data_IF_419516316734
#
_entry.id   IF_419516316734
#
_cell.length_a   1.000
_cell.length_b   1.000
_cell.length_c   1.000
_cell.angle_alpha   90.00
_cell.angle_beta   90.00
_cell.angle_gamma   90.00
#
_symmetry.space_group_name_H-M   'P 1'
#
loop_
_entity.id
_entity.type
_entity.pdbx_description
1 polymer ?
#
# COMPACT_ATOMS: atom_id res chain seq x y z
N UNK A 1 34.61 -14.34 -3.79
CA UNK A 1 33.43 -15.12 -4.24
C UNK A 1 32.31 -14.79 -2.91
N UNK A 2 32.24 -14.03 -2.41
CA UNK A 2 31.42 -13.54 -1.50
C UNK A 2 30.43 -12.57 -1.98
N UNK A 3 30.76 -11.16 -2.77
CA UNK A 3 30.32 -9.94 -2.55
C UNK A 3 29.09 -10.30 -3.57
N UNK A 4 29.47 -11.66 -4.38
CA UNK A 4 28.20 -11.58 -5.24
C UNK A 4 26.85 -12.40 -5.38
N UNK A 5 27.23 -12.94 -3.77
CA UNK A 5 26.51 -13.72 -3.32
C UNK A 5 25.57 -12.44 -2.22
N UNK A 6 25.80 -11.74 -1.80
CA UNK A 6 25.62 -10.62 -0.92
C UNK A 6 24.73 -9.57 -2.02
N UNK A 7 25.39 -9.42 -3.19
CA UNK A 7 24.47 -8.35 -3.97
C UNK A 7 23.72 -9.42 -4.88
N UNK A 8 22.73 -10.98 -4.56
CA UNK A 8 22.02 -11.65 -5.31
C UNK A 8 20.80 -11.56 -3.87
N UNK A 9 21.40 -11.71 -2.49
CA UNK A 9 20.56 -11.51 -1.33
C UNK A 9 20.37 -10.21 -1.41
N UNK A 10 20.97 -9.17 -1.44
CA UNK A 10 20.25 -7.29 -1.70
C UNK A 10 19.12 -7.33 -2.66
N UNK A 11 19.16 -8.28 -3.68
CA UNK A 11 18.16 -8.42 -4.74
C UNK A 11 16.83 -8.99 -4.36
N UNK A 12 16.85 -10.42 -3.43
CA UNK A 12 15.65 -10.78 -2.78
C UNK A 12 15.01 -10.18 -1.99
N UNK A 13 15.64 -9.47 -1.05
CA UNK A 13 15.00 -8.44 0.45
C UNK A 13 14.67 -7.83 -0.55
N UNK A 14 14.64 -7.28 -1.65
CA UNK A 14 14.48 -5.72 -3.02
C UNK A 14 12.96 -6.51 -3.40
N UNK A 15 13.36 -7.53 -3.76
CA UNK A 15 11.38 -8.41 -4.67
C UNK A 15 10.81 -8.80 -3.49
N UNK A 16 11.17 -9.14 -1.67
CA UNK A 16 10.54 -9.22 -1.02
C UNK A 16 9.25 -7.58 0.09
N UNK A 17 10.57 -6.79 -0.44
CA UNK A 17 9.84 -5.23 -0.08
C UNK A 17 8.80 -4.86 -1.20
N UNK A 18 9.56 -5.28 -2.38
CA UNK A 18 8.04 -4.34 -3.55
C UNK A 18 6.96 -5.40 -3.35
N UNK A 19 6.76 -7.10 -3.00
CA UNK A 19 5.87 -7.72 -2.96
C UNK A 19 4.76 -7.21 -1.24
N UNK A 20 5.68 -6.90 -0.76
CA UNK A 20 5.08 -6.57 0.92
C UNK A 20 4.20 -5.09 0.62
N UNK A 21 4.94 -4.13 -0.56
CA UNK A 21 4.42 -2.77 -0.50
C UNK A 21 3.27 -3.44 -1.60
N UNK A 22 3.27 -3.63 -2.67
CA UNK A 22 1.97 -3.53 -3.51
C UNK A 22 0.85 -4.88 -2.50
N UNK A 23 1.34 -5.59 -1.25
CA UNK A 23 -0.37 -5.73 -0.49
C UNK A 23 -0.65 -4.84 0.12
N UNK A 24 0.37 -4.44 1.05
CA UNK A 24 0.41 -3.07 1.56
C UNK A 24 -1.12 -2.10 0.88
N UNK A 25 -0.74 -1.96 -0.25
CA UNK A 25 -1.53 -0.71 -1.16
C UNK A 25 -2.57 -1.85 -1.35
N UNK A 26 -3.09 -3.03 -1.97
CA UNK A 26 -4.33 -4.09 -1.82
C UNK A 26 -5.06 -3.76 -0.98
N UNK A 27 -4.39 -4.36 0.56
CA UNK A 27 -5.18 -4.17 1.58
C UNK A 27 -5.69 -2.74 2.03
N UNK A 28 -4.52 -1.45 1.71
CA UNK A 28 -5.35 -0.19 2.48
C UNK A 28 -6.45 0.27 1.56
N UNK A 29 -6.56 -0.18 0.07
CA UNK A 29 -7.16 -0.08 -0.87
C UNK A 29 -8.74 -0.73 -0.13
N UNK A 30 -8.62 -2.31 -0.02
CA UNK A 30 -9.60 -3.07 0.68
C UNK A 30 -9.95 -2.05 1.65
N UNK A 31 -9.80 -1.90 2.57
CA UNK A 31 -10.36 -1.37 3.74
C UNK A 31 -10.87 0.31 3.63
N UNK A 32 -9.73 1.01 2.66
CA UNK A 32 -10.86 2.33 2.19
C UNK A 32 -12.22 2.05 1.34
N UNK A 33 -12.47 1.06 1.13
CA UNK A 33 -13.20 0.41 0.17
C UNK A 33 -14.73 -0.30 1.04
N UNK A 34 -14.32 -0.31 2.05
CA UNK A 34 -14.91 -0.61 3.11
C UNK A 34 -15.29 0.66 4.45
N UNK A 35 -14.84 1.64 4.11
CA UNK A 35 -15.72 2.87 4.84
C UNK A 35 -14.36 2.93 5.91
N UNK A 36 -13.19 2.16 6.17
CA UNK A 36 -12.45 2.42 7.41
C UNK A 36 -11.84 3.49 7.08
N UNK A 37 -11.45 4.51 8.21
CA UNK A 37 -10.65 5.45 8.35
C UNK A 37 -9.36 5.45 8.35
N UNK A 38 -8.29 6.35 7.85
CA UNK A 38 -7.01 6.67 7.95
C UNK A 38 -6.60 6.28 9.53
N UNK A 39 -7.10 6.74 10.41
CA UNK A 39 -6.11 6.47 11.41
C UNK A 39 -6.25 5.08 12.05
N UNK A 40 -7.34 4.37 11.62
CA UNK A 40 -7.78 3.04 11.89
C UNK A 40 -6.57 2.00 10.60
N UNK A 41 -6.98 2.36 9.73
CA UNK A 41 -5.18 2.24 9.25
C UNK A 41 -4.07 2.15 9.38
N UNK A 42 -3.48 3.32 10.18
CA UNK A 42 -2.46 3.89 10.41
C UNK A 42 -1.89 3.22 11.84
N UNK A 43 -2.86 2.63 12.46
CA UNK A 43 -2.75 2.04 13.69
C UNK A 43 -1.85 0.97 13.45
N UNK A 44 -2.46 -0.16 12.45
CA UNK A 44 -1.06 -1.43 12.92
C UNK A 44 -0.20 -1.15 12.08
N UNK A 45 0.32 -0.12 11.53
CA UNK A 45 1.09 0.30 10.90
C UNK A 45 2.32 1.07 11.82
N UNK A 46 1.82 1.53 12.67
CA UNK A 46 2.67 2.21 13.86
C UNK A 46 3.32 3.40 12.84
N UNK A 47 1.99 4.19 12.16
CA UNK A 47 2.23 5.30 11.44
C UNK A 47 1.46 6.19 11.66
N UNK A 48 1.43 7.50 11.49
CA UNK A 48 0.28 8.78 12.12
C UNK A 48 -0.40 8.67 10.65
N UNK A 49 -1.78 9.28 11.04
CA UNK A 49 -2.88 9.36 10.25
C UNK A 49 -2.21 10.04 8.95
N UNK A 50 -1.60 10.84 9.16
CA UNK A 50 -1.33 12.29 8.22
C UNK A 50 -0.38 11.37 7.37
N UNK A 51 1.00 10.34 8.21
CA UNK A 51 1.77 9.53 7.23
C UNK A 51 1.14 8.66 6.13
N UNK A 52 0.20 8.10 6.45
CA UNK A 52 -0.73 7.24 5.84
C UNK A 52 -1.49 8.07 4.51
N UNK A 53 -2.45 9.15 5.23
CA UNK A 53 -2.91 9.89 4.04
C UNK A 53 -1.95 10.50 3.00
N UNK A 54 -1.13 10.90 3.46
CA UNK A 54 0.27 11.29 2.00
C UNK A 54 0.83 10.26 0.93
N UNK A 55 1.24 8.85 2.06
CA UNK A 55 1.30 8.08 0.71
C UNK A 55 -0.10 7.03 0.21
N UNK A 56 -1.34 7.29 0.82
CA UNK A 56 -2.04 6.44 -0.05
C UNK A 56 -3.73 7.21 -0.22
N UNK A 57 -3.68 8.22 -0.30
CA UNK A 57 -4.97 9.40 -0.24
C UNK A 57 -5.31 9.40 -1.90
N UNK A 58 -4.28 8.92 -2.69
CA UNK A 58 -4.60 8.90 -4.50
C UNK A 58 -5.63 7.73 -4.86
N UNK A 59 -5.37 6.52 -3.71
CA UNK A 59 -6.31 5.22 -4.24
C UNK A 59 -7.68 6.08 -3.37
N UNK A 60 -8.12 6.85 -3.04
CA UNK A 60 -9.76 6.83 -2.27
C UNK A 60 -9.78 8.12 -3.52
N UNK A 61 -9.26 8.64 -4.09
CA UNK A 61 -9.94 9.84 -5.13
C UNK A 61 -9.61 8.74 -6.55
N UNK A 62 -9.25 7.27 -7.03
CA UNK A 62 -9.64 6.81 -7.86
C UNK A 62 -10.84 5.76 -7.65
N UNK A 63 -11.44 5.20 -6.34
CA UNK A 63 -11.91 4.11 -5.81
C UNK A 63 -14.03 5.37 -6.29
N UNK A 64 -13.69 6.68 -6.02
CA UNK A 64 -14.83 7.53 -5.52
C UNK A 64 -14.76 7.79 -7.58
N UNK A 65 -14.02 8.11 -8.38
CA UNK A 65 -14.33 7.88 -9.63
C UNK A 65 -14.89 6.78 -10.10
N UNK A 66 -14.29 5.32 -10.23
CA UNK A 66 -14.68 4.52 -10.73
C UNK A 66 -16.33 3.57 -10.30
N UNK A 67 -16.94 4.10 -9.65
CA UNK A 67 -18.32 4.51 -8.55
C UNK A 67 -19.46 4.62 -9.63
N UNK A 68 -18.83 6.05 -10.99
CA UNK A 68 -19.77 6.56 -11.46
C UNK A 68 -19.66 5.98 -13.36
N UNK A 69 -19.04 5.12 -13.19
CA UNK A 69 -18.78 4.80 -14.52
C UNK A 69 -19.66 3.55 -15.04
N UNK A 70 -19.77 2.73 -14.17
CA UNK A 70 -20.95 1.40 -14.25
C UNK A 70 -23.11 1.34 -14.40
N UNK A 71 -22.80 2.54 -14.38
CA UNK A 71 -24.25 2.77 -14.30
C UNK A 71 -24.81 3.40 -15.99
N UNK A 72 -24.74 2.55 -17.46
CA UNK A 72 -25.43 2.99 -18.45
C UNK A 72 -25.46 1.57 -19.27
#
# INVERSE_FOLDING_TARGET
MVGRGAVAALSDITFVRQLLDELETRLVRTARQGGVAWSEIAAPLAITRQAAWERWHDLDDLTSSESTQTAE
#
